data_IF_435719653686
#
_entry.id   IF_435719653686
#
_cell.length_a   1.000
_cell.length_b   1.000
_cell.length_c   1.000
_cell.angle_alpha   90.00
_cell.angle_beta   90.00
_cell.angle_gamma   90.00
#
_symmetry.space_group_name_H-M   'P 1'
#
loop_
_entity.id
_entity.type
_entity.pdbx_description
1 polymer ?
#
# COMPACT_ATOMS: atom_id res chain seq x y z
N UNK A 1 -3.12 -13.12 10.26
CA UNK A 1 -1.52 -13.40 10.34
C UNK A 1 -0.95 -14.61 10.62
N UNK A 2 0.13 -15.28 10.71
CA UNK A 2 0.64 -16.15 11.51
C UNK A 2 2.14 -16.11 11.11
N UNK A 3 2.13 -17.03 12.44
CA UNK A 3 4.51 -17.23 12.25
C UNK A 3 4.69 -18.02 10.97
N UNK A 4 6.19 -17.27 10.66
CA UNK A 4 6.35 -17.46 9.53
C UNK A 4 7.97 -17.67 9.31
N UNK A 5 8.45 -18.92 9.07
CA UNK A 5 9.92 -18.90 8.48
C UNK A 5 10.87 -18.38 7.38
N UNK A 6 10.14 -17.20 7.37
CA UNK A 6 10.65 -16.80 5.69
C UNK A 6 12.05 -16.06 6.07
N UNK A 7 12.92 -15.97 5.05
CA UNK A 7 14.27 -15.70 5.51
C UNK A 7 14.16 -13.74 5.26
N UNK A 8 13.19 -13.52 4.36
CA UNK A 8 12.68 -12.41 3.54
C UNK A 8 11.59 -11.26 5.15
N UNK A 9 12.26 -10.67 5.44
CA UNK A 9 11.32 -9.95 6.61
C UNK A 9 11.45 -8.25 5.90
N UNK A 10 10.40 -7.35 6.34
CA UNK A 10 10.48 -6.02 6.39
C UNK A 10 10.34 -5.48 7.76
N UNK A 11 10.64 -3.99 7.97
CA UNK A 11 10.31 -3.89 9.03
C UNK A 11 8.96 -3.31 9.44
N UNK A 12 8.89 -2.86 10.71
CA UNK A 12 7.42 -2.46 11.06
C UNK A 12 7.18 -1.20 11.35
N UNK A 13 6.37 -0.26 11.29
CA UNK A 13 6.26 1.13 11.53
C UNK A 13 4.93 0.95 12.25
N UNK A 14 4.41 2.01 14.20
CA UNK A 14 3.38 2.50 13.92
C UNK A 14 3.09 3.63 13.99
N UNK A 15 2.02 4.22 13.65
CA UNK A 15 1.67 5.43 13.10
C UNK A 15 0.60 5.58 13.84
N UNK A 16 1.07 6.84 14.67
CA UNK A 16 -0.30 7.89 15.72
C UNK A 16 -0.86 8.70 14.71
N UNK A 17 -2.53 7.97 14.21
CA UNK A 17 -3.42 8.97 13.57
C UNK A 17 -4.03 9.99 14.22
N UNK A 18 -4.89 10.83 13.60
CA UNK A 18 -5.70 12.42 13.91
C UNK A 18 -6.48 11.94 15.66
N UNK A 19 -6.39 10.92 15.91
CA UNK A 19 -7.45 10.12 16.82
C UNK A 19 -6.95 9.67 17.82
N UNK A 20 -5.39 9.54 18.15
CA UNK A 20 -4.17 9.12 18.74
C UNK A 20 -4.36 7.05 19.21
N UNK A 21 -5.43 6.85 17.79
CA UNK A 21 -4.85 5.63 17.46
C UNK A 21 -3.64 5.47 16.74
N UNK A 22 -3.20 3.98 16.97
CA UNK A 22 -1.98 3.56 16.40
C UNK A 22 -2.30 2.53 15.35
N UNK A 23 -1.69 2.78 14.12
CA UNK A 23 -1.85 1.83 13.14
C UNK A 23 -0.52 1.04 12.98
N UNK A 24 -0.50 -0.23 13.13
CA UNK A 24 0.41 -1.07 12.66
C UNK A 24 0.37 -1.18 10.92
N UNK A 25 2.04 -0.64 10.54
CA UNK A 25 2.15 -0.50 8.96
C UNK A 25 3.08 -0.85 8.90
N UNK A 26 3.56 -2.24 7.48
CA UNK A 26 4.57 -2.84 7.53
C UNK A 26 5.19 -2.48 6.26
N UNK A 27 6.50 -1.52 6.69
CA UNK A 27 7.44 -1.18 5.41
C UNK A 27 7.73 -2.49 3.99
N UNK A 28 7.01 -1.80 2.93
CA UNK A 28 7.16 -2.63 1.81
C UNK A 28 8.08 -1.74 0.98
N UNK A 29 8.88 -1.14 1.35
CA UNK A 29 9.75 -0.39 0.64
C UNK A 29 10.60 -1.15 -0.05
N UNK A 30 11.47 -1.65 0.00
CA UNK A 30 12.34 -2.76 -0.18
C UNK A 30 11.62 -3.68 -1.67
N UNK A 31 10.54 -4.03 -0.49
CA UNK A 31 9.66 -5.65 -0.82
C UNK A 31 8.86 -5.08 -2.10
N UNK A 32 8.88 -4.09 -2.41
CA UNK A 32 7.98 -3.52 -3.66
C UNK A 32 9.26 -3.37 -4.94
N UNK A 33 10.10 -2.74 -4.79
CA UNK A 33 11.24 -2.87 -5.55
C UNK A 33 11.78 -4.53 -6.32
N UNK A 34 11.17 -5.28 -5.35
CA UNK A 34 12.05 -7.04 -5.48
C UNK A 34 11.05 -6.95 -6.36
N UNK A 35 9.68 -6.86 -6.45
CA UNK A 35 8.70 -8.20 -7.10
C UNK A 35 8.30 -7.29 -8.40
N UNK A 36 7.68 -8.11 -9.10
CA UNK A 36 7.32 -7.97 -10.45
C UNK A 36 6.04 -7.09 -9.99
N UNK A 37 5.97 -6.05 -10.54
CA UNK A 37 4.72 -5.19 -10.96
C UNK A 37 4.20 -6.11 -12.11
N UNK A 38 2.78 -6.11 -11.45
CA UNK A 38 1.75 -6.18 -12.25
C UNK A 38 0.96 -5.01 -12.43
N UNK A 39 0.99 -4.29 -13.76
CA UNK A 39 0.40 -2.80 -13.93
C UNK A 39 -1.28 -3.15 -14.56
N UNK A 40 -1.95 -2.66 -14.06
CA UNK A 40 -3.01 -2.28 -13.98
C UNK A 40 -3.50 -0.31 -14.44
N UNK A 41 -4.09 -0.02 -15.24
CA UNK A 41 -3.76 1.33 -15.20
C UNK A 41 -5.19 1.93 -14.58
N UNK A 42 -5.12 2.67 -13.44
CA UNK A 42 -6.28 3.15 -12.96
C UNK A 42 -6.86 4.36 -13.72
N UNK A 43 -7.63 4.88 -13.85
CA UNK A 43 -8.13 6.05 -14.98
C UNK A 43 -7.83 7.52 -13.53
N UNK A 44 -7.00 8.33 -14.19
CA UNK A 44 -7.25 9.94 -13.84
C UNK A 44 -8.37 10.23 -13.41
N UNK A 45 -8.54 11.14 -12.18
CA UNK A 45 -10.02 11.61 -11.81
C UNK A 45 -10.65 11.92 -12.54
N UNK A 46 -10.13 13.12 -13.15
CA UNK A 46 -10.25 14.40 -14.12
C UNK A 46 -10.99 12.98 -15.85
N UNK A 47 -10.42 12.09 -15.70
CA UNK A 47 -11.12 11.06 -16.96
C UNK A 47 -12.08 10.20 -16.43
N UNK A 48 -12.52 10.15 -14.99
CA UNK A 48 -13.72 9.28 -14.71
C UNK A 48 -14.37 10.63 -14.93
N UNK A 49 -14.31 11.94 -13.89
CA UNK A 49 -15.59 12.53 -13.80
C UNK A 49 -15.13 13.32 -14.90
N UNK A 50 -15.35 12.92 -16.53
CA UNK A 50 -15.66 13.58 -17.62
C UNK A 50 -16.57 13.35 -18.03
N UNK A 51 -16.41 11.47 -18.14
CA UNK A 51 -17.66 10.47 -18.38
C UNK A 51 -18.59 10.39 -18.26
N UNK A 52 -18.83 10.73 -16.56
CA UNK A 52 -19.67 11.33 -15.35
C UNK A 52 -20.89 12.40 -16.12
N UNK A 53 -20.15 13.12 -16.65
CA UNK A 53 -21.08 14.45 -16.76
C UNK A 53 -21.62 14.53 -18.20
N UNK A 54 -21.56 13.51 -18.94
CA UNK A 54 -22.40 13.33 -20.66
C UNK A 54 -22.99 12.02 -20.18
#
# INVERSE_FOLDING_TARGET
>A
IRPSTNSIDTPILFVLKKGGELYFVVDYYIFNHIIYKNYTPIPLIDKILNRLSS
#
